data_IF_438391332490
#
_entry.id   IF_438391332490
#
_cell.length_a   1.000
_cell.length_b   1.000
_cell.length_c   1.000
_cell.angle_alpha   90.00
_cell.angle_beta   90.00
_cell.angle_gamma   90.00
#
_symmetry.space_group_name_H-M   'P 1'
#
loop_
_entity.id
_entity.type
_entity.pdbx_description
1 polymer ?
#
# COMPACT_ATOMS: atom_id res chain seq x y z
N UNK A 1 -2.33 6.95 10.34
CA UNK A 1 -2.19 7.13 8.66
C UNK A 1 -3.12 6.09 7.92
N UNK A 2 -3.74 6.47 6.67
CA UNK A 2 -4.39 5.21 5.99
C UNK A 2 -2.94 4.96 4.85
N UNK A 3 -3.13 4.07 3.81
CA UNK A 3 -1.77 3.44 3.03
C UNK A 3 -2.71 2.44 2.27
N UNK A 4 -2.14 2.09 1.06
CA UNK A 4 -2.83 1.60 0.02
C UNK A 4 -1.21 1.11 -0.79
N UNK A 5 -1.10 -0.14 -0.48
CA UNK A 5 0.01 -1.28 -1.41
C UNK A 5 -0.53 -2.55 -2.72
N UNK A 6 -0.61 -2.02 -3.41
CA UNK A 6 -0.62 -3.09 -5.13
C UNK A 6 0.66 -3.53 -5.03
N UNK A 7 0.48 -4.96 -5.66
CA UNK A 7 1.05 -5.83 -5.99
C UNK A 7 0.78 -7.37 -6.80
N UNK A 8 1.70 -7.22 -7.65
CA UNK A 8 1.15 -8.56 -8.47
C UNK A 8 1.93 -9.71 -8.33
N UNK A 9 1.16 -11.12 -8.22
CA UNK A 9 1.45 -12.13 -7.88
C UNK A 9 2.25 -12.82 -8.63
N UNK A 10 3.45 -13.42 -8.69
CA UNK A 10 4.93 -14.25 -8.88
C UNK A 10 4.07 -15.74 -9.66
N UNK A 11 4.74 -15.96 -10.44
CA UNK A 11 4.53 -17.17 -11.22
C UNK A 11 4.38 -18.45 -10.25
N UNK A 12 5.22 -18.52 -9.51
CA UNK A 12 5.31 -19.52 -8.11
C UNK A 12 4.31 -18.72 -7.16
N UNK A 13 4.03 -17.72 -7.14
CA UNK A 13 2.84 -17.38 -5.86
C UNK A 13 1.59 -18.19 -6.69
N UNK A 14 1.23 -17.72 -7.75
CA UNK A 14 -0.10 -18.16 -8.60
C UNK A 14 -0.24 -19.68 -8.48
N UNK A 15 0.89 -20.22 -8.71
CA UNK A 15 1.16 -21.72 -9.15
C UNK A 15 0.76 -22.50 -7.90
N UNK A 16 1.36 -22.17 -6.53
CA UNK A 16 1.18 -23.01 -4.85
C UNK A 16 -0.32 -22.16 -4.69
N UNK A 17 -0.72 -20.87 -5.20
CA UNK A 17 -2.27 -20.72 -4.95
C UNK A 17 -3.26 -22.17 -5.60
N UNK A 18 -2.68 -21.89 -6.93
CA UNK A 18 -3.36 -23.44 -7.98
C UNK A 18 -3.30 -24.32 -6.97
N UNK A 19 -2.91 -25.08 -6.39
CA UNK A 19 -2.48 -26.22 -5.85
C UNK A 19 -3.42 -25.55 -4.09
N UNK A 20 -3.42 -25.12 -3.86
CA UNK A 20 -4.16 -24.98 -2.48
C UNK A 20 -5.26 -23.50 -2.44
N UNK A 21 -5.93 -23.65 -3.16
CA UNK A 21 -7.01 -22.92 -3.80
C UNK A 21 -8.04 -22.70 -2.62
N UNK A 22 -7.78 -23.08 -1.21
CA UNK A 22 -8.17 -22.55 -0.07
C UNK A 22 -7.80 -21.82 0.69
N UNK A 23 -6.81 -21.25 0.54
CA UNK A 23 -5.25 -20.21 0.54
C UNK A 23 -6.03 -19.08 0.94
N UNK A 24 -5.52 -18.75 2.43
CA UNK A 24 -6.41 -17.00 2.47
C UNK A 24 -5.28 -16.51 2.56
N UNK A 25 -5.37 -15.34 1.77
CA UNK A 25 -3.90 -14.40 1.59
C UNK A 25 -4.78 -12.77 2.68
N UNK A 26 -6.30 -13.26 2.66
CA UNK A 26 -6.50 -11.60 3.19
C UNK A 26 -6.12 -12.13 5.17
N UNK A 27 -6.03 -13.20 5.62
CA UNK A 27 -5.76 -13.67 6.98
C UNK A 27 -3.80 -13.29 6.97
N UNK A 28 -3.25 -13.43 6.02
CA UNK A 28 -2.12 -13.35 5.81
C UNK A 28 -1.26 -12.11 5.72
N UNK A 29 -2.05 -11.12 5.49
CA UNK A 29 -1.79 -10.12 5.55
C UNK A 29 -2.85 -9.66 6.37
N UNK A 30 -3.19 -9.42 7.09
CA UNK A 30 -4.21 -9.08 8.25
C UNK A 30 -2.80 -9.17 9.50
N UNK A 31 -2.43 -10.37 9.61
CA UNK A 31 -1.63 -10.61 10.89
C UNK A 31 -0.06 -9.89 10.48
N UNK A 32 0.10 -9.69 9.25
CA UNK A 32 1.34 -8.72 8.92
C UNK A 32 0.94 -7.33 9.58
N UNK A 33 0.15 -6.36 8.98
CA UNK A 33 -0.62 -5.43 9.13
C UNK A 33 -0.58 -5.27 10.91
N UNK A 34 -1.48 -6.52 11.50
CA UNK A 34 -1.42 -6.14 12.89
C UNK A 34 -0.49 -6.29 14.18
N UNK A 35 0.55 -7.45 13.47
CA UNK A 35 2.19 -7.52 13.81
C UNK A 35 3.09 -5.94 13.73
N UNK A 36 3.13 -4.93 12.82
CA UNK A 36 3.17 -3.41 12.94
C UNK A 36 1.72 -2.89 13.53
N UNK A 37 1.19 -3.21 14.28
CA UNK A 37 0.26 -2.55 15.29
C UNK A 37 -0.60 -2.01 14.57
N UNK A 38 -1.21 -1.88 13.19
CA UNK A 38 -2.16 -1.42 12.59
C UNK A 38 -3.52 -2.01 12.44
N UNK A 39 -3.89 -1.80 11.29
CA UNK A 39 -5.10 -2.69 10.78
C UNK A 39 -5.61 -2.51 9.65
N UNK A 40 -5.74 -3.54 8.77
CA UNK A 40 -6.63 -3.64 7.56
C UNK A 40 -7.77 -3.72 7.39
N UNK A 41 -8.33 -2.39 6.44
CA UNK A 41 -9.08 -1.72 6.14
C UNK A 41 -9.82 -2.47 5.17
N UNK A 42 -9.16 -3.04 4.05
CA UNK A 42 -9.85 -3.50 2.91
C UNK A 42 -8.65 -4.16 2.14
N UNK A 43 -9.09 -5.41 1.18
CA UNK A 43 -8.54 -6.16 0.75
C UNK A 43 -9.22 -6.53 -0.71
N UNK A 44 -8.21 -6.03 -1.78
CA UNK A 44 -9.18 -6.35 -3.19
C UNK A 44 -8.20 -7.27 -3.91
N UNK A 45 -8.61 -8.30 -5.05
CA UNK A 45 -7.99 -8.68 -6.09
C UNK A 45 -7.68 -8.26 -6.97
N UNK A 46 -7.03 -7.80 -7.79
CA UNK A 46 -6.68 -6.77 -9.00
C UNK A 46 -6.31 -7.61 -10.37
N UNK A 47 -6.71 -6.97 -11.51
CA UNK A 47 -6.80 -8.09 -12.80
C UNK A 47 -6.47 -6.81 -13.48
N UNK A 48 -4.93 -6.36 -13.00
CA UNK A 48 -4.17 -5.28 -13.95
C UNK A 48 -2.72 -5.62 -15.24
N UNK A 49 -2.01 -5.94 -14.61
CA UNK A 49 -1.00 -6.35 -15.57
C UNK A 49 -0.75 -8.25 -15.12
N UNK A 50 -2.23 -8.74 -14.80
CA UNK A 50 -1.89 -10.29 -14.55
C UNK A 50 -2.51 -10.02 -13.11
N UNK A 51 -3.01 -11.27 -12.75
CA UNK A 51 -3.33 -10.98 -10.80
C UNK A 51 -2.90 -10.53 -9.86
N UNK A 52 -3.44 -10.14 -9.13
CA UNK A 52 -2.61 -8.97 -7.75
C UNK A 52 -3.59 -8.60 -6.73
N UNK A 53 -3.03 -8.05 -6.06
CA UNK A 53 -4.19 -7.56 -5.10
C UNK A 53 -3.82 -6.07 -4.80
N UNK A 54 -4.63 -5.35 -3.78
CA UNK A 54 -5.05 -3.83 -3.31
C UNK A 54 -4.95 -4.09 -2.04
N UNK A 55 -4.10 -3.36 -1.28
CA UNK A 55 -4.50 -3.89 0.13
C UNK A 55 -4.72 -2.18 0.91
N UNK A 56 -5.60 -2.04 1.55
CA UNK A 56 -6.04 -0.72 2.15
C UNK A 56 -5.81 -1.21 3.81
N UNK A 57 -4.93 -0.72 4.51
CA UNK A 57 -4.67 -0.34 6.17
C UNK A 57 -4.14 0.84 6.36
N UNK A 58 -4.63 1.26 8.30
CA UNK A 58 -3.93 1.71 8.64
C UNK A 58 -2.64 1.49 9.21
N UNK A 59 -1.84 2.23 9.56
CA UNK A 59 -0.21 2.20 10.38
C UNK A 59 0.12 3.13 10.51
N UNK A 60 1.44 3.05 11.44
CA UNK A 60 2.28 4.79 12.29
C UNK A 60 3.07 4.87 10.24
N UNK A 61 3.18 6.22 9.81
CA UNK A 61 4.12 6.10 8.64
C UNK A 61 5.47 5.49 8.97
N UNK A 62 5.76 5.14 10.31
CA UNK A 62 7.46 4.69 10.31
C UNK A 62 7.04 3.33 10.02
N UNK A 63 5.76 2.63 10.15
CA UNK A 63 5.98 1.24 10.31
C UNK A 63 5.24 1.00 8.41
N UNK A 64 4.35 1.29 7.91
CA UNK A 64 3.77 1.58 6.74
C UNK A 64 5.23 0.79 6.03
N UNK A 65 6.34 1.64 5.50
CA UNK A 65 6.97 1.48 4.82
C UNK A 65 7.73 0.20 4.98
N UNK A 66 7.65 -0.48 6.05
CA UNK A 66 8.56 -1.75 6.60
C UNK A 66 7.35 -2.91 6.08
N UNK A 67 6.36 -2.30 6.43
CA UNK A 67 4.99 -3.39 5.74
C UNK A 67 5.38 -3.83 4.38
N UNK A 68 5.52 -2.70 3.18
CA UNK A 68 5.79 -2.39 2.22
C UNK A 68 7.27 -3.07 1.58
N UNK A 69 8.02 -3.27 2.25
CA UNK A 69 9.18 -3.87 2.30
C UNK A 69 9.63 -5.70 2.58
N UNK A 70 8.58 -5.68 3.50
CA UNK A 70 8.52 -7.16 4.09
C UNK A 70 7.55 -7.86 2.54
N UNK A 71 6.63 -7.25 2.15
CA UNK A 71 6.02 -7.85 1.03
C UNK A 71 7.15 -7.95 -0.08
N UNK A 72 7.78 -6.66 -0.67
CA UNK A 72 8.78 -6.51 -1.81
C UNK A 72 9.94 -7.83 -1.37
N UNK A 73 10.25 -8.20 -0.19
CA UNK A 73 11.53 -8.69 -0.38
C UNK A 73 10.94 -10.32 -0.43
N UNK A 74 10.01 -11.06 -0.78
CA UNK A 74 9.27 -12.05 -0.57
C UNK A 74 9.34 -12.28 -1.40
N UNK A 75 8.84 -13.86 -1.91
CA UNK A 75 9.28 -14.63 -3.69
C UNK A 75 7.59 -14.67 -4.13
N UNK A 76 6.52 -13.90 -3.29
CA UNK A 76 5.03 -14.07 -4.12
C UNK A 76 4.43 -13.38 -4.40
N UNK A 77 5.15 -11.88 -4.37
CA UNK A 77 4.74 -10.51 -5.03
C UNK A 77 5.84 -9.67 -6.13
N UNK A 78 5.66 -9.23 -6.85
CA UNK A 78 6.45 -8.40 -7.81
C UNK A 78 5.71 -6.76 -7.97
N UNK A 79 6.45 -5.93 -8.35
CA UNK A 79 5.87 -4.62 -8.46
C UNK A 79 5.30 -4.31 -7.35
N UNK A 80 6.00 -4.14 -6.50
CA UNK A 80 5.35 -3.37 -5.03
C UNK A 80 4.76 -1.92 -5.07
N UNK A 81 3.95 -1.55 -4.95
CA UNK A 81 3.67 -0.16 -4.80
C UNK A 81 2.94 0.71 -3.80
N UNK A 82 3.35 1.34 -3.25
CA UNK A 82 2.70 1.71 -1.74
C UNK A 82 2.77 3.19 -1.87
N UNK A 83 1.10 4.29 -1.59
CA UNK A 83 1.13 5.33 -1.25
C UNK A 83 0.49 5.38 -0.23
N UNK A 84 0.58 6.83 0.44
CA UNK A 84 -0.29 7.39 1.37
C UNK A 84 -1.75 7.42 0.85
N UNK A 85 -2.99 7.95 1.61
CA UNK A 85 -4.06 7.95 1.29
C UNK A 85 -4.82 8.99 2.10
N UNK A 86 -5.43 10.03 1.25
CA UNK A 86 -5.36 11.27 2.62
C UNK A 86 -7.27 11.63 2.14
N UNK A 87 -7.77 11.94 3.48
CA UNK A 87 -9.05 12.37 3.23
C UNK A 87 -9.40 13.59 2.99
N UNK A 88 -10.65 13.98 2.60
CA UNK A 88 -10.99 15.02 2.14
C UNK A 88 -10.52 16.56 3.44
N UNK A 89 -10.23 16.22 4.25
CA UNK A 89 -10.22 17.38 5.24
C UNK A 89 -8.84 17.00 5.35
N UNK A 90 -7.31 16.29 5.16
CA UNK A 90 -6.32 16.56 4.72
C UNK A 90 -5.94 16.75 3.45
N UNK A 91 -6.42 17.08 2.58
CA UNK A 91 -6.10 16.99 1.05
C UNK A 91 -6.18 19.16 0.85
N UNK A 92 -7.52 19.51 2.16
CA UNK A 92 -7.53 20.85 1.98
C UNK A 92 -6.94 21.43 3.24
N UNK A 93 -6.02 20.94 4.17
CA UNK A 93 -5.14 21.28 4.93
C UNK A 93 -3.49 21.57 3.92
N UNK A 94 -3.78 20.67 3.24
CA UNK A 94 -2.33 20.68 2.12
C UNK A 94 -2.40 21.83 1.37
N UNK A 95 -3.69 21.93 0.85
CA UNK A 95 -3.65 22.94 -0.20
C UNK A 95 -3.42 24.51 0.31
N UNK A 96 -4.47 24.59 1.66
CA UNK A 96 -4.32 25.79 2.17
C UNK A 96 -2.27 26.16 3.04
N UNK A 97 -1.87 24.99 3.12
CA UNK A 97 -0.21 25.10 3.55
C UNK A 97 0.22 25.58 2.05
N UNK A 98 -0.09 24.61 0.84
CA UNK A 98 0.31 25.30 -0.15
C UNK A 98 0.80 26.80 -0.84
N UNK A 99 -0.63 26.89 -0.37
CA UNK A 99 -0.39 28.56 -0.45
C UNK A 99 -0.01 29.87 0.12
N UNK A 100 0.24 29.47 1.05
CA UNK A 100 0.88 29.42 2.37
C UNK A 100 2.68 29.49 1.64
N UNK A 101 3.12 28.11 1.66
CA UNK A 101 4.69 27.94 1.12
C UNK A 101 4.81 28.52 -0.27
N UNK A 102 3.78 28.84 -1.36
CA UNK A 102 4.21 29.49 -2.42
C UNK A 102 4.69 31.04 -2.33
N UNK A 103 4.52 31.74 -1.56
CA UNK A 103 5.00 33.05 -1.56
C UNK A 103 6.33 32.95 -1.09
N UNK A 104 7.00 31.89 -0.61
CA UNK A 104 8.50 31.70 0.03
C UNK A 104 9.15 30.92 -1.00
N UNK A 105 8.78 30.38 -2.25
CA UNK A 105 9.52 30.05 -2.80
C UNK A 105 9.76 30.53 -4.69
N UNK A 106 10.33 30.56 -5.22
CA UNK A 106 11.41 31.42 -6.04
C UNK A 106 11.09 30.29 -7.38
N UNK A 107 10.35 29.90 -8.34
CA UNK A 107 10.89 28.91 -8.96
C UNK A 107 12.07 29.00 -10.56
N UNK A 108 12.66 27.77 -10.96
CA UNK A 108 14.01 28.02 -11.64
C UNK A 108 13.95 29.12 -13.06
N UNK A 109 12.75 28.62 -13.20
CA UNK A 109 12.02 29.79 -14.47
C UNK A 109 12.06 31.21 -14.31
N UNK A 110 12.62 31.87 -12.74
CA UNK A 110 12.45 33.41 -12.81
C UNK A 110 13.94 33.90 -12.25
#
# INVERSE_FOLDING_TARGET
MLFCITANYTPKALEAMGKNPKTNRREAVEKLVTAGGGKLVAMYGTIAEGPGAMVIFEADPAVAPAIAAVAASSDGVSNVKMQRLLSGDEVRAIRQKRVELQKSYSPPSK
#
